data_IF_780522946270
#
_entry.id   IF_780522946270
#
_cell.length_a   1.000
_cell.length_b   1.000
_cell.length_c   1.000
_cell.angle_alpha   90.00
_cell.angle_beta   90.00
_cell.angle_gamma   90.00
#
_symmetry.space_group_name_H-M   'P 1'
#
loop_
_entity.id
_entity.type
_entity.pdbx_description
1 polymer ?
#
# COMPACT_ATOMS: atom_id res chain seq x y z
N UNK A 1 -24.59 -25.34 -14.18
CA UNK A 1 -23.61 -24.16 -14.74
C UNK A 1 -22.33 -24.14 -14.69
N UNK A 2 -21.73 -24.12 -16.25
CA UNK A 2 -20.74 -23.83 -16.17
C UNK A 2 -19.78 -22.67 -15.66
N UNK A 3 -18.97 -22.56 -14.22
CA UNK A 3 -18.50 -21.55 -14.14
C UNK A 3 -17.63 -21.03 -15.06
N UNK A 4 -17.63 -19.82 -16.03
CA UNK A 4 -17.17 -19.03 -16.52
C UNK A 4 -15.79 -18.80 -16.86
N UNK A 5 -15.28 -18.91 -17.88
CA UNK A 5 -13.85 -19.76 -18.30
C UNK A 5 -13.27 -17.75 -17.65
N UNK A 6 -11.71 -17.92 -16.65
CA UNK A 6 -11.31 -17.11 -16.46
C UNK A 6 -10.25 -16.24 -17.38
N UNK A 7 -10.45 -15.33 -17.74
CA UNK A 7 -9.67 -15.00 -19.14
C UNK A 7 -8.08 -14.23 -18.17
N UNK A 8 -7.31 -14.66 -18.76
CA UNK A 8 -5.80 -14.75 -18.56
C UNK A 8 -5.08 -16.09 -17.60
N UNK A 9 -4.05 -15.38 -16.93
CA UNK A 9 -3.30 -16.85 -16.76
C UNK A 9 -3.02 -16.45 -15.19
N UNK A 10 -2.64 -17.97 -14.63
CA UNK A 10 -2.40 -17.90 -13.33
C UNK A 10 -1.12 -17.75 -12.41
N UNK A 11 -1.12 -16.14 -12.14
CA UNK A 11 0.54 -15.47 -12.02
C UNK A 11 0.39 -15.24 -10.76
N UNK A 12 1.55 -15.43 -9.41
CA UNK A 12 1.15 -15.02 -8.39
C UNK A 12 2.35 -14.29 -7.94
N UNK A 13 2.18 -13.32 -7.27
CA UNK A 13 3.37 -12.71 -6.66
C UNK A 13 2.78 -11.05 -6.38
N UNK A 14 3.82 -10.33 -5.82
CA UNK A 14 4.12 -8.69 -5.72
C UNK A 14 4.71 -7.53 -6.91
N UNK A 15 3.97 -7.14 -7.45
CA UNK A 15 4.69 -6.15 -8.60
C UNK A 15 5.13 -5.09 -7.73
N UNK A 16 6.06 -3.80 -7.30
CA UNK A 16 6.56 -2.93 -6.87
C UNK A 16 6.43 -1.87 -8.41
N UNK A 17 5.36 -1.80 -8.31
CA UNK A 17 5.14 -0.61 -9.38
C UNK A 17 5.53 0.89 -8.89
N UNK A 18 6.25 1.71 -9.69
CA UNK A 18 6.39 3.03 -9.34
C UNK A 18 5.27 4.19 -10.50
N UNK A 19 3.90 4.15 -9.75
CA UNK A 19 2.77 4.66 -10.15
C UNK A 19 3.60 6.55 -10.69
N UNK A 20 2.94 6.39 -12.30
CA UNK A 20 3.28 8.03 -12.63
C UNK A 20 2.36 8.92 -12.29
N UNK A 21 2.35 10.20 -12.20
CA UNK A 21 1.62 11.42 -11.51
C UNK A 21 0.62 11.23 -12.63
N UNK A 22 -1.17 11.59 -12.55
CA UNK A 22 -1.94 11.61 -12.78
C UNK A 22 -2.87 10.79 -13.21
N UNK A 23 -2.26 9.87 -12.91
CA UNK A 23 -3.29 8.58 -13.16
C UNK A 23 -3.59 8.09 -11.78
N UNK A 24 -5.18 7.24 -11.93
CA UNK A 24 -5.30 6.99 -10.34
C UNK A 24 -4.71 5.43 -10.46
N UNK A 25 -4.72 5.36 -9.70
CA UNK A 25 -3.93 3.87 -8.89
C UNK A 25 -4.98 2.33 -9.44
N UNK A 26 -6.62 2.68 -10.05
CA UNK A 26 -6.90 1.92 -10.26
C UNK A 26 -6.53 1.55 -11.65
N UNK A 27 -6.48 2.81 -12.68
CA UNK A 27 -5.95 2.77 -14.16
C UNK A 27 -4.51 1.94 -13.49
N UNK A 28 -3.84 2.06 -13.32
CA UNK A 28 -2.50 1.47 -13.23
C UNK A 28 -2.85 0.21 -13.42
N UNK A 29 -3.27 -0.11 -12.16
CA UNK A 29 -3.66 -1.60 -11.81
C UNK A 29 -3.98 -2.54 -12.54
N UNK A 30 -5.18 -1.78 -13.39
CA UNK A 30 -5.98 -2.32 -14.62
C UNK A 30 -4.49 -2.44 -16.15
N UNK A 31 -3.74 -1.16 -16.17
CA UNK A 31 -2.74 -1.67 -16.91
C UNK A 31 -1.63 -2.43 -16.86
N UNK A 32 -0.96 -3.02 -15.21
CA UNK A 32 -0.97 -4.08 -15.50
C UNK A 32 -0.98 -5.44 -14.76
N UNK A 33 -2.32 -5.49 -14.48
CA UNK A 33 -3.21 -6.68 -15.04
C UNK A 33 -3.07 -7.40 -16.66
N UNK A 34 -3.67 -6.38 -17.37
CA UNK A 34 -3.12 -6.46 -18.65
C UNK A 34 -1.84 -6.72 -19.33
N UNK A 35 -0.50 -5.57 -19.08
CA UNK A 35 0.67 -6.68 -19.44
C UNK A 35 1.11 -7.76 -18.88
N UNK A 36 0.63 -8.11 -17.71
CA UNK A 36 0.81 -9.65 -17.12
C UNK A 36 0.28 -10.93 -18.15
N UNK A 37 -1.07 -10.41 -18.37
CA UNK A 37 -2.00 -11.21 -18.58
C UNK A 37 -2.94 -12.14 -17.05
N UNK A 38 -3.13 -11.37 -16.18
CA UNK A 38 -2.92 -12.09 -15.07
C UNK A 38 -4.54 -12.30 -14.95
N UNK A 39 -4.76 -13.60 -14.25
CA UNK A 39 -6.38 -13.66 -13.64
C UNK A 39 -7.15 -12.78 -13.19
N UNK A 40 -5.91 -12.08 -11.99
CA UNK A 40 -6.80 -11.26 -10.38
C UNK A 40 -5.80 -10.90 -10.02
N UNK A 41 -5.87 -9.24 -9.81
CA UNK A 41 -4.96 -8.29 -9.84
C UNK A 41 -5.65 -7.25 -8.66
N UNK A 42 -4.86 -7.09 -7.43
CA UNK A 42 -5.37 -6.03 -6.37
C UNK A 42 -4.05 -5.21 -5.81
N UNK A 43 -4.08 -3.89 -5.45
CA UNK A 43 -3.11 -2.96 -4.97
C UNK A 43 -4.27 -3.14 -3.91
N UNK A 44 -2.89 -2.31 -2.90
CA UNK A 44 -3.09 -2.13 -1.15
C UNK A 44 -2.53 -0.31 -0.91
N UNK A 45 -3.60 0.50 -0.54
CA UNK A 45 -2.94 1.54 -0.05
C UNK A 45 -2.98 2.63 -1.46
N UNK A 46 -4.10 2.98 -1.88
CA UNK A 46 -4.65 3.86 -2.68
C UNK A 46 -3.45 4.84 -2.77
N UNK A 47 -2.81 5.61 -4.27
CA UNK A 47 -2.46 6.77 -3.78
C UNK A 47 -3.14 7.58 -4.73
N UNK A 48 -3.55 8.83 -4.34
CA UNK A 48 -3.47 9.85 -4.83
C UNK A 48 -3.29 10.38 -6.12
N UNK A 49 -4.19 10.54 -7.37
CA UNK A 49 -3.83 10.75 -8.93
C UNK A 49 -2.39 11.98 -8.92
N UNK A 50 -2.57 12.98 -8.38
CA UNK A 50 -1.14 13.40 -7.98
C UNK A 50 0.31 12.96 -7.10
N UNK A 51 0.10 11.73 -6.52
CA UNK A 51 0.94 11.04 -6.12
C UNK A 51 1.77 9.89 -6.92
N UNK A 52 2.99 10.08 -6.88
CA UNK A 52 4.21 8.89 -7.46
C UNK A 52 4.20 7.71 -6.32
N UNK A 53 5.28 7.36 -7.08
CA UNK A 53 5.94 6.07 -6.10
C UNK A 53 5.40 4.92 -5.72
N UNK A 54 5.95 4.37 -5.04
CA UNK A 54 5.83 2.54 -4.52
C UNK A 54 4.07 2.26 -4.61
N UNK A 55 3.52 1.57 -5.25
CA UNK A 55 2.29 0.71 -5.61
C UNK A 55 2.28 -0.25 -5.46
N UNK A 56 2.43 -1.55 -4.25
CA UNK A 56 2.73 -2.86 -4.88
C UNK A 56 1.57 -3.57 -5.03
N UNK A 57 1.48 -4.01 -6.09
CA UNK A 57 0.49 -4.66 -7.20
C UNK A 57 0.55 -6.13 -7.04
N UNK A 58 -1.09 -6.61 -6.08
CA UNK A 58 -0.38 -8.17 -6.20
C UNK A 58 -1.70 -8.58 -6.94
N UNK A 59 -0.94 -9.88 -7.40
CA UNK A 59 -1.51 -10.51 -8.76
C UNK A 59 -1.49 -11.72 -7.95
N UNK A 60 -2.92 -12.90 -8.99
CA UNK A 60 -3.31 -13.71 -8.23
C UNK A 60 -3.19 -13.94 -6.71
N UNK A 61 -2.61 -15.59 -5.90
CA UNK A 61 -3.05 -15.76 -4.65
C UNK A 61 -2.58 -14.90 -3.76
N UNK A 62 -1.57 -14.04 -4.60
CA UNK A 62 -0.89 -12.70 -3.79
C UNK A 62 -2.14 -11.67 -3.13
N UNK A 63 -3.21 -11.53 -3.51
CA UNK A 63 -4.47 -10.58 -3.14
C UNK A 63 -4.99 -10.84 -2.16
N UNK A 64 -5.07 -12.64 -1.83
CA UNK A 64 -5.47 -12.80 0.14
C UNK A 64 -4.88 -12.61 0.34
N UNK A 65 -3.06 -11.78 0.65
CA UNK A 65 -2.16 -11.23 1.81
C UNK A 65 -2.79 -9.76 1.83
N UNK A 66 -3.40 -8.87 0.72
CA UNK A 66 -2.83 -7.69 0.60
C UNK A 66 -3.34 -6.47 1.80
N UNK A 67 -4.13 -7.39 2.99
CA UNK A 67 -4.37 -6.49 4.05
C UNK A 67 -2.48 -6.27 4.55
N UNK A 68 -1.96 -6.90 4.82
CA UNK A 68 -1.15 -7.03 5.24
C UNK A 68 -0.35 -5.40 4.93
N UNK A 69 0.23 -5.29 3.44
CA UNK A 69 0.25 -4.16 2.79
C UNK A 69 -0.52 -2.87 3.90
N UNK A 70 -1.82 -2.60 3.65
CA UNK A 70 -2.60 -1.99 3.86
C UNK A 70 -2.44 -1.46 5.15
N UNK A 71 -1.92 -2.35 6.18
CA UNK A 71 -1.98 -2.39 7.83
C UNK A 71 0.00 -1.72 8.15
N UNK A 72 0.40 -1.91 6.99
CA UNK A 72 2.16 -1.67 7.13
C UNK A 72 2.20 -0.23 6.75
N UNK A 73 3.66 0.37 7.30
CA UNK A 73 3.97 1.59 7.69
C UNK A 73 4.46 2.05 5.94
N UNK A 74 4.38 3.44 5.72
CA UNK A 74 4.96 3.77 4.83
C UNK A 74 5.75 4.59 4.76
N UNK A 75 6.65 5.48 3.69
CA UNK A 75 7.56 6.44 3.59
C UNK A 75 6.92 7.60 2.65
N UNK A 76 6.91 8.90 2.83
CA UNK A 76 6.68 9.67 1.43
C UNK A 76 7.56 10.43 2.02
N UNK A 77 7.86 11.68 0.60
CA UNK A 77 8.63 12.40 0.11
C UNK A 77 7.31 13.38 -0.28
N UNK A 78 7.09 14.75 0.42
CA UNK A 78 6.11 15.86 0.15
C UNK A 78 6.58 17.25 -0.04
N UNK A 79 6.15 17.98 -0.86
CA UNK A 79 6.62 19.50 -1.15
C UNK A 79 5.17 20.09 -0.79
N UNK A 80 5.09 21.45 -0.13
CA UNK A 80 3.87 21.69 0.79
C UNK A 80 3.94 23.54 -0.42
N UNK A 81 2.85 23.63 -0.67
CA UNK A 81 3.05 24.97 -1.09
C UNK A 81 2.46 25.95 0.54
N UNK A 82 3.18 26.60 0.34
CA UNK A 82 2.84 27.42 1.88
C UNK A 82 1.84 28.87 1.17
N UNK A 83 0.69 29.30 2.15
CA UNK A 83 -0.32 30.77 2.01
C UNK A 83 -1.38 30.33 0.93
N UNK A 84 -1.40 29.65 0.79
CA UNK A 84 -2.51 28.53 -0.06
C UNK A 84 -3.54 27.53 0.77
N UNK A 85 -4.51 27.40 1.08
CA UNK A 85 -5.52 25.72 1.05
C UNK A 85 -6.48 25.96 -0.18
N UNK A 86 -6.54 24.19 -0.24
CA UNK A 86 -7.62 23.63 -1.28
C UNK A 86 -8.51 23.13 -0.79
N UNK A 87 -9.45 23.12 -1.26
CA UNK A 87 -10.64 22.29 -0.79
C UNK A 87 -10.38 20.72 -0.75
N UNK A 88 -9.49 19.95 -1.73
CA UNK A 88 -8.76 18.65 -1.63
C UNK A 88 -7.54 18.52 -0.92
N UNK A 89 -7.09 19.28 -0.64
CA UNK A 89 -5.53 19.86 0.53
C UNK A 89 -4.52 19.16 -0.52
N UNK A 90 -4.39 19.17 -1.72
CA UNK A 90 -3.75 18.99 -2.64
C UNK A 90 -3.94 19.70 -4.00
N UNK A 91 -2.93 19.87 -5.17
CA UNK A 91 -3.19 20.95 -6.43
C UNK A 91 -3.90 20.58 -7.04
N UNK A 92 -4.64 19.60 -6.92
CA UNK A 92 -6.10 19.33 -7.79
C UNK A 92 -7.37 19.56 -7.35
N UNK A 93 -7.17 20.35 -5.99
CA UNK A 93 -8.58 21.09 -6.01
C UNK A 93 -8.45 22.11 -6.08
N UNK A 94 -9.22 23.38 -6.13
CA UNK A 94 -9.26 24.54 -5.84
C UNK A 94 -9.00 25.27 -4.91
N UNK A 95 -8.43 26.28 -4.97
CA UNK A 95 -7.90 27.32 -3.76
C UNK A 95 -8.94 27.79 -3.55
N UNK A 96 -9.42 27.99 -1.83
CA UNK A 96 -10.46 28.11 -1.33
C UNK A 96 -9.80 29.28 -0.05
N UNK A 97 -8.66 29.47 0.81
CA UNK A 97 -8.05 30.65 1.08
C UNK A 97 -6.90 30.78 0.63
N UNK A 98 -6.14 32.05 0.64
CA UNK A 98 -4.72 32.30 1.16
C UNK A 98 -4.33 33.68 2.08
N UNK A 99 -3.37 33.36 2.54
CA UNK A 99 -2.85 34.02 3.67
C UNK A 99 -1.64 34.56 3.71
N UNK A 100 -1.03 35.52 3.81
CA UNK A 100 0.47 35.70 3.79
C UNK A 100 1.29 34.86 4.79
N UNK A 101 2.69 34.69 3.98
CA UNK A 101 3.49 33.52 4.88
C UNK A 101 4.42 34.56 5.62
N UNK A 102 3.95 34.26 6.82
CA UNK A 102 5.08 35.09 8.16
C UNK A 102 5.24 34.47 9.49
N UNK A 103 5.94 33.05 9.56
CA UNK A 103 6.81 32.36 10.95
C UNK A 103 7.99 32.47 10.68
N UNK A 104 8.80 32.29 11.98
CA UNK A 104 9.64 32.28 12.24
C UNK A 104 10.57 30.73 12.19
N UNK A 105 11.49 30.35 12.28
CA UNK A 105 12.14 29.15 12.22
C UNK A 105 11.93 27.89 13.04
N UNK A 106 11.93 29.33 14.47
CA UNK A 106 11.73 28.12 15.83
C UNK A 106 10.15 28.43 15.58
N UNK A 107 9.23 29.11 15.16
CA UNK A 107 7.85 28.25 15.22
C UNK A 107 7.76 27.51 14.16
N UNK A 108 8.27 27.15 12.95
CA UNK A 108 8.39 25.96 12.03
C UNK A 108 8.74 24.69 12.79
N UNK A 109 9.59 25.09 13.35
CA UNK A 109 10.07 23.75 14.51
C UNK A 109 9.37 23.19 15.17
N UNK A 110 8.83 23.87 15.87
CA UNK A 110 7.64 23.58 17.33
C UNK A 110 6.19 22.91 15.93
N UNK A 111 6.07 23.42 14.87
CA UNK A 111 4.61 23.02 14.22
C UNK A 111 5.18 21.43 14.26
N UNK A 112 6.41 21.14 13.41
CA UNK A 112 6.96 19.94 12.59
C UNK A 112 7.17 19.04 14.10
N UNK A 113 7.13 19.44 15.12
CA UNK A 113 7.55 18.61 17.09
C UNK A 113 6.07 18.34 17.28
N UNK A 114 5.62 18.92 16.77
CA UNK A 114 3.84 18.79 17.21
C UNK A 114 3.25 17.61 16.48
N UNK A 115 3.74 17.38 15.16
CA UNK A 115 3.33 16.12 14.58
C UNK A 115 3.72 14.88 15.13
N UNK A 116 4.71 14.46 15.59
CA UNK A 116 6.15 13.27 15.68
C UNK A 116 5.26 12.68 17.04
N UNK A 117 5.55 11.60 16.78
CA UNK A 117 5.06 10.13 17.80
C UNK A 117 3.48 10.21 17.41
N UNK A 118 3.06 9.59 17.98
CA UNK A 118 1.42 9.34 18.59
C UNK A 118 1.00 10.15 18.62
N UNK A 119 -0.05 10.70 17.43
CA UNK A 119 -1.35 11.71 17.51
C UNK A 119 -2.57 11.49 17.15
N UNK A 120 -3.59 12.19 17.26
CA UNK A 120 -5.15 12.01 16.36
C UNK A 120 -4.89 12.77 15.03
N UNK A 121 -5.45 12.38 14.20
CA UNK A 121 -6.08 12.47 12.82
C UNK A 121 -7.09 12.86 12.45
N UNK A 122 -8.22 13.65 12.04
CA UNK A 122 -9.58 13.61 11.37
C UNK A 122 -8.96 13.00 10.03
N UNK A 123 -10.03 12.29 9.44
CA UNK A 123 -9.76 12.18 8.03
C UNK A 123 -10.57 12.71 7.39
N UNK A 124 -9.96 13.30 5.87
CA UNK A 124 -10.46 13.66 5.04
C UNK A 124 -11.59 13.34 4.11
N UNK A 125 -12.09 14.32 3.85
CA UNK A 125 -13.73 14.25 3.30
C UNK A 125 -13.54 13.05 1.88
N UNK A 126 -12.10 13.92 1.12
CA UNK A 126 -11.88 13.14 -0.36
C UNK A 126 -11.00 12.43 0.14
N UNK A 127 -11.79 11.05 1.26
CA UNK A 127 -10.62 9.58 1.34
C UNK A 127 -11.51 8.51 0.82
N UNK A 128 -11.21 7.40 0.85
CA UNK A 128 -11.81 6.41 0.37
C UNK A 128 -12.83 5.59 1.63
N UNK A 129 -12.76 6.06 2.99
CA UNK A 129 -13.19 6.12 4.12
C UNK A 129 -14.55 5.77 3.80
N UNK A 130 -15.73 4.96 4.36
CA UNK A 130 -16.99 4.64 4.17
C UNK A 130 -17.43 5.41 5.48
N UNK A 131 -19.00 5.68 5.16
CA UNK A 131 -20.00 6.56 5.88
C UNK A 131 -21.14 5.93 5.52
N UNK A 132 -22.03 4.88 6.50
CA UNK A 132 -23.00 4.66 6.23
C UNK A 132 -22.84 3.79 4.47
N UNK A 133 -21.91 2.78 4.65
CA UNK A 133 -21.88 2.20 2.81
C UNK A 133 -21.35 2.54 2.13
N UNK A 134 -21.37 4.13 1.93
CA UNK A 134 -20.61 4.87 0.61
C UNK A 134 -19.68 5.66 1.21
N UNK A 135 -18.33 5.83 0.32
CA UNK A 135 -17.59 6.38 0.45
C UNK A 135 -17.55 8.00 0.77
N UNK A 136 -16.58 8.44 1.50
CA UNK A 136 -16.87 10.06 1.59
C UNK A 136 -16.52 10.84 0.54
N UNK A 137 -15.48 10.39 -0.36
CA UNK A 137 -15.10 11.47 -1.25
C UNK A 137 -16.51 11.46 -2.10
N UNK A 138 -17.41 10.40 -2.20
CA UNK A 138 -18.65 10.68 -3.21
C UNK A 138 -19.88 11.63 -2.36
N UNK A 139 -19.80 11.54 -1.04
CA UNK A 139 -20.26 13.21 -0.37
C UNK A 139 -19.86 14.26 -0.35
N UNK A 140 -18.65 14.06 -0.43
CA UNK A 140 -17.65 15.90 -0.62
C UNK A 140 -17.54 16.06 -1.82
N UNK A 141 -18.38 15.18 -3.49
CA UNK A 141 -18.59 15.65 -4.54
C UNK A 141 -20.02 16.07 -4.41
N UNK A 142 -20.83 15.91 -3.61
CA UNK A 142 -22.18 16.63 -3.46
C UNK A 142 -22.37 17.17 -2.85
N UNK A 143 -21.35 17.99 -1.86
CA UNK A 143 -21.22 19.03 -1.32
C UNK A 143 -21.67 19.01 0.45
N UNK A 144 -21.37 17.47 0.28
CA UNK A 144 -21.99 17.10 1.82
C UNK A 144 -21.17 16.38 2.70
N UNK A 145 -21.04 17.65 3.78
CA UNK A 145 -19.96 17.21 5.05
C UNK A 145 -20.78 15.94 5.88
N UNK A 146 -19.90 14.89 6.20
CA UNK A 146 -20.48 14.03 7.56
C UNK A 146 -19.45 14.09 8.66
N UNK A 147 -19.97 13.25 9.74
CA UNK A 147 -19.35 13.49 11.02
C UNK A 147 -18.09 12.43 11.07
N UNK A 148 -16.98 13.15 11.45
CA UNK A 148 -15.65 11.72 11.34
C UNK A 148 -15.39 11.92 12.62
N UNK A 149 -14.88 10.48 13.32
CA UNK A 149 -13.87 10.83 14.59
C UNK A 149 -12.61 10.65 14.31
N UNK A 150 -12.02 11.62 15.05
CA UNK A 150 -10.43 11.41 14.96
C UNK A 150 -10.00 10.12 15.06
N UNK A 151 -8.77 9.43 14.50
CA UNK A 151 -8.64 7.95 14.73
C UNK A 151 -6.69 8.49 14.62
N UNK A 152 -6.15 7.13 15.40
CA UNK A 152 -4.66 7.66 16.14
C UNK A 152 -4.15 7.16 14.76
N UNK A 153 -2.95 7.73 14.82
CA UNK A 153 -1.93 7.88 13.87
C UNK A 153 -0.67 7.92 14.50
N UNK A 154 0.45 7.02 13.98
CA UNK A 154 2.08 7.57 14.38
C UNK A 154 2.63 8.08 13.70
N UNK A 155 3.74 8.98 13.76
CA UNK A 155 4.43 9.63 12.32
C UNK A 155 5.80 8.96 13.23
N UNK A 156 6.95 7.98 12.80
CA UNK A 156 8.17 7.58 13.50
C UNK A 156 9.33 8.74 13.44
N UNK A 157 9.11 9.40 11.72
CA UNK A 157 10.29 10.03 11.64
C UNK A 157 9.29 11.62 10.70
N UNK A 158 9.85 12.59 10.94
CA UNK A 158 9.34 13.96 10.26
C UNK A 158 10.92 14.72 10.01
N UNK A 159 11.20 14.60 8.92
CA UNK A 159 12.37 15.27 8.79
C UNK A 159 12.19 16.85 7.54
N UNK A 160 12.82 17.42 8.13
CA UNK A 160 12.90 18.92 7.68
C UNK A 160 14.15 18.89 6.13
N UNK A 161 13.64 19.03 5.08
CA UNK A 161 14.43 18.76 3.80
C UNK A 161 14.93 20.34 3.57
N UNK A 162 13.82 21.01 3.06
CA UNK A 162 14.35 22.60 2.53
C UNK A 162 13.17 23.19 3.16
N UNK A 163 13.19 24.67 3.21
CA UNK A 163 12.00 25.99 2.75
C UNK A 163 12.83 27.01 1.83
N UNK A 164 12.22 26.93 0.96
CA UNK A 164 12.37 28.19 0.02
C UNK A 164 10.83 28.95 -0.77
N UNK A 165 11.27 29.95 -0.58
CA UNK A 165 10.01 31.00 -1.03
C UNK A 165 8.61 30.32 0.26
N UNK A 166 7.54 29.92 -1.07
CA UNK A 166 6.55 29.50 -0.34
C UNK A 166 6.52 28.01 -0.70
N UNK A 167 7.66 27.07 -1.02
CA UNK A 167 7.73 25.74 -0.81
C UNK A 167 8.27 25.05 0.56
N UNK A 168 8.03 24.41 1.05
CA UNK A 168 8.34 23.38 2.17
C UNK A 168 8.42 21.69 1.46
N UNK A 169 9.80 21.49 2.02
CA UNK A 169 10.14 19.73 1.76
C UNK A 169 10.18 19.18 2.91
N UNK A 170 9.57 18.10 2.82
CA UNK A 170 9.69 17.44 4.32
C UNK A 170 9.52 15.41 3.45
N UNK A 171 10.02 14.66 4.57
CA UNK A 171 9.85 13.40 4.52
C UNK A 171 9.03 12.79 5.64
N UNK A 172 8.54 11.78 5.26
CA UNK A 172 7.31 11.63 6.32
C UNK A 172 7.58 9.71 6.41
N UNK A 173 7.97 9.32 7.37
CA UNK A 173 7.71 8.08 8.23
C UNK A 173 6.90 7.86 9.19
N UNK A 174 5.36 6.71 8.33
CA UNK A 174 4.09 7.25 9.53
C UNK A 174 3.75 5.44 9.32
N UNK A 175 2.69 5.51 10.34
CA UNK A 175 1.54 4.36 10.44
C UNK A 175 0.47 4.15 9.31
N UNK A 176 0.11 2.66 9.19
CA UNK A 176 -0.77 2.76 8.56
C UNK A 176 -1.96 4.07 8.47
N UNK A 177 -2.43 4.45 7.59
CA UNK A 177 -4.24 5.04 7.74
C UNK A 177 -3.80 6.63 7.91
N UNK A 178 -2.53 7.15 8.02
CA UNK A 178 -1.92 8.61 7.81
C UNK A 178 -1.95 8.92 6.91
N UNK A 179 -2.96 10.03 6.53
CA UNK A 179 -2.94 11.01 5.46
C UNK A 179 -1.83 12.56 5.40
N UNK A 180 -1.16 12.48 4.30
CA UNK A 180 -0.47 13.40 4.21
C UNK A 180 -0.91 14.62 4.23
N UNK A 181 -1.90 14.67 2.96
CA UNK A 181 -2.95 15.82 2.49
C UNK A 181 -3.07 16.51 4.17
N UNK A 182 -3.69 15.88 4.83
CA UNK A 182 -4.18 15.96 6.31
C UNK A 182 -2.89 16.81 6.86
N UNK A 183 -1.96 16.04 7.28
CA UNK A 183 -0.76 16.52 7.78
C UNK A 183 -0.24 17.81 7.32
N UNK A 184 -0.25 18.30 6.42
CA UNK A 184 0.09 19.58 5.13
C UNK A 184 -1.04 20.58 5.66
N UNK A 185 -1.92 20.05 5.26
CA UNK A 185 -3.04 21.29 5.72
C UNK A 185 -3.30 21.54 7.08
N UNK A 186 -2.87 20.75 8.13
CA UNK A 186 -3.26 21.17 9.50
C UNK A 186 -1.76 21.74 9.86
N UNK A 187 -0.67 21.69 9.68
CA UNK A 187 0.74 21.75 9.95
C UNK A 187 0.83 23.67 9.01
N UNK A 188 0.07 23.53 7.85
CA UNK A 188 -0.58 24.96 7.53
C UNK A 188 -1.09 26.40 8.55
N UNK A 189 -2.37 25.29 8.87
CA UNK A 189 -3.17 25.89 9.99
C UNK A 189 -2.09 26.49 11.69
N UNK A 190 -1.43 25.67 11.76
CA UNK A 190 -0.21 26.05 12.50
C UNK A 190 0.87 26.73 12.50
N UNK A 191 0.91 26.97 11.52
CA UNK A 191 1.49 28.40 10.77
C UNK A 191 1.17 29.42 10.80
N UNK A 192 -0.02 29.19 10.06
CA UNK A 192 -0.93 30.85 10.30
C UNK A 192 -1.01 31.12 9.08
N UNK A 193 -0.31 30.36 8.09
CA UNK A 193 -0.70 30.67 6.71
C UNK A 193 -1.48 29.73 5.44
N UNK A 194 -2.01 28.55 5.61
CA UNK A 194 -2.22 27.26 5.43
C UNK A 194 -1.58 26.79 4.46
N UNK A 195 -1.67 25.54 3.95
CA UNK A 195 -0.85 25.06 3.36
C UNK A 195 -2.01 23.99 1.99
N UNK A 196 -1.08 23.40 1.19
CA UNK A 196 -1.65 22.15 0.58
C UNK A 196 -0.60 21.42 0.06
N UNK A 197 -0.33 20.02 -0.71
CA UNK A 197 0.25 19.20 -0.97
C UNK A 197 0.82 19.86 -2.95
N UNK A 198 1.71 19.87 -2.98
CA UNK A 198 2.15 20.03 -4.58
C UNK A 198 2.81 18.88 -5.04
N UNK A 199 3.46 18.18 -4.18
CA UNK A 199 3.99 17.35 -4.39
C UNK A 199 4.00 16.44 -3.61
N UNK A 200 3.47 14.71 -3.95
CA UNK A 200 3.97 13.76 -3.20
C UNK A 200 3.90 12.29 -3.91
N UNK A 201 5.25 11.82 -3.14
CA UNK A 201 5.74 10.62 -3.31
C UNK A 201 5.74 9.94 -2.55
N UNK A 202 5.29 8.43 -2.29
CA UNK A 202 5.71 7.46 -1.63
C UNK A 202 7.20 6.23 -2.00
N UNK A 203 7.61 6.83 -1.03
CA UNK A 203 9.33 6.36 -1.19
C UNK A 203 9.20 4.85 -1.07
N UNK A 204 8.50 4.06 0.21
CA UNK A 204 8.31 2.79 0.83
C UNK A 204 7.08 2.33 1.10
N UNK A 205 6.75 0.90 1.18
CA UNK A 205 5.58 0.20 2.05
C UNK A 205 6.38 -0.64 2.80
N UNK A 206 6.52 -0.60 4.17
CA UNK A 206 6.81 -1.83 4.66
C UNK A 206 8.20 -2.10 4.19
N UNK A 207 8.94 -3.25 4.31
CA UNK A 207 10.72 -3.59 4.03
C UNK A 207 10.72 -3.45 2.44
N UNK A 208 9.80 -3.45 1.63
CA UNK A 208 9.88 -4.06 0.06
C UNK A 208 11.11 -2.94 -0.31
N UNK A 209 12.32 -3.75 -1.10
CA UNK A 209 13.08 -2.96 -2.13
C UNK A 209 13.19 -2.23 -2.56
N UNK A 210 13.52 -0.96 -2.73
CA UNK A 210 13.13 0.54 -3.48
C UNK A 210 13.96 0.24 -4.49
N UNK A 211 15.21 -0.39 -4.86
CA UNK A 211 15.40 -0.67 -5.90
C UNK A 211 14.52 -1.36 -7.13
N UNK A 212 13.81 -2.27 -6.51
CA UNK A 212 12.64 -2.99 -7.37
C UNK A 212 11.47 -3.08 -7.75
N UNK A 213 11.33 -1.29 -7.63
CA UNK A 213 10.28 -0.55 -8.31
C UNK A 213 10.68 -0.97 -9.71
N UNK A 214 9.73 -0.78 -10.57
CA UNK A 214 9.88 -0.88 -11.69
C UNK A 214 8.19 0.06 -12.37
N UNK A 215 8.44 1.02 -13.75
CA UNK A 215 8.01 2.25 -14.45
C UNK A 215 6.37 0.75 -14.97
N UNK A 216 5.62 1.71 -15.83
CA UNK A 216 4.70 0.98 -16.53
C UNK A 216 5.64 0.66 -18.21
N UNK A 217 6.52 2.00 -18.46
CA UNK A 217 6.99 2.19 -19.98
C UNK A 217 7.95 0.70 -19.19
N UNK A 218 9.17 0.58 -18.18
CA UNK A 218 9.84 -0.70 -18.36
C UNK A 218 9.23 -2.02 -18.47
N UNK A 219 7.95 -1.98 -17.99
CA UNK A 219 7.23 -3.29 -18.30
C UNK A 219 6.28 -3.45 -19.81
N UNK A 220 6.36 -2.75 -20.25
CA UNK A 220 6.27 -2.38 -21.43
C UNK A 220 7.51 -2.47 -22.60
N UNK A 221 8.12 -2.19 -22.36
CA UNK A 221 9.78 -2.12 -22.90
C UNK A 221 9.77 -4.18 -23.11
N UNK A 222 10.22 -4.79 -21.88
CA UNK A 222 9.81 -5.94 -21.39
C UNK A 222 9.29 -6.80 -22.14
N UNK A 223 7.70 -6.31 -22.32
CA UNK A 223 6.50 -7.04 -22.92
C UNK A 223 7.28 -7.01 -25.25
N UNK A 224 7.35 -6.04 -25.51
CA UNK A 224 7.89 -5.79 -26.75
C UNK A 224 8.98 -6.41 -27.31
N UNK A 225 10.44 -6.40 -25.97
CA UNK A 225 11.36 -7.10 -26.27
C UNK A 225 11.11 -8.89 -26.26
N UNK A 226 9.89 -9.44 -25.19
CA UNK A 226 10.06 -10.46 -25.83
C UNK A 226 9.20 -11.41 -27.11
N UNK A 227 8.37 -10.08 -27.46
CA UNK A 227 7.83 -10.38 -28.58
C UNK A 227 8.89 -10.25 -29.95
N UNK A 228 9.73 -9.54 -29.64
CA UNK A 228 10.86 -9.23 -30.56
C UNK A 228 11.86 -10.68 -30.35
N UNK A 229 11.84 -11.11 -29.55
CA UNK A 229 12.73 -12.17 -29.70
C UNK A 229 11.97 -13.60 -29.79
N UNK A 230 10.22 -13.64 -29.66
CA UNK A 230 9.69 -14.81 -29.94
C UNK A 230 9.52 -15.47 -28.62
N UNK A 231 9.69 -15.02 -27.71
CA UNK A 231 9.38 -15.77 -26.27
C UNK A 231 8.43 -15.39 -25.52
N UNK A 232 7.53 -15.91 -24.43
CA UNK A 232 6.23 -15.81 -23.34
C UNK A 232 6.75 -14.14 -22.88
N UNK A 233 6.19 -12.94 -22.74
CA UNK A 233 6.31 -11.79 -22.23
C UNK A 233 6.37 -12.40 -20.24
N UNK A 234 5.96 -13.19 -20.25
CA UNK A 234 6.04 -13.89 -18.71
C UNK A 234 7.71 -13.88 -18.43
N UNK A 235 8.46 -14.82 -19.26
CA UNK A 235 9.62 -14.92 -19.14
C UNK A 235 10.57 -13.88 -19.07
N UNK A 236 10.11 -12.17 -19.21
CA UNK A 236 10.82 -11.21 -18.56
C UNK A 236 10.08 -10.36 -17.64
N UNK A 237 8.97 -10.89 -17.28
CA UNK A 237 7.64 -10.38 -16.54
C UNK A 237 7.79 -10.41 -14.98
N UNK A 238 7.98 -12.24 -15.55
CA UNK A 238 7.53 -12.38 -13.97
C UNK A 238 8.75 -12.31 -12.73
N UNK A 239 10.03 -12.42 -13.52
CA UNK A 239 11.39 -12.32 -12.37
C UNK A 239 11.31 -10.87 -11.97
N UNK A 240 10.08 -10.17 -11.87
CA UNK A 240 10.08 -8.78 -11.27
C UNK A 240 9.38 -8.79 -10.11
N UNK A 241 8.48 -10.13 -10.41
CA UNK A 241 7.85 -10.13 -9.39
C UNK A 241 8.19 -10.39 -7.54
N UNK A 242 7.89 -9.98 -6.86
CA UNK A 242 8.17 -10.04 -5.49
C UNK A 242 7.68 -11.65 -5.05
N UNK A 243 7.89 -12.27 -4.38
CA UNK A 243 7.36 -13.26 -3.67
C UNK A 243 5.39 -13.32 -3.28
N UNK A 244 4.59 -14.09 -3.47
CA UNK A 244 3.34 -13.67 -3.09
C UNK A 244 3.13 -13.98 -1.84
N UNK A 245 3.70 -14.27 -0.59
CA UNK A 245 3.40 -14.46 0.80
C UNK A 245 4.32 -13.16 1.30
N UNK A 246 4.89 -12.51 0.04
CA UNK A 246 5.75 -10.84 0.54
C UNK A 246 5.00 -9.84 1.27
N UNK A 247 3.98 -9.85 1.16
CA UNK A 247 2.85 -9.42 2.43
C UNK A 247 2.85 -9.44 3.67
N UNK A 248 3.39 -11.08 4.04
CA UNK A 248 2.63 -11.49 5.26
C UNK A 248 4.57 -11.64 5.73
N UNK A 249 5.67 -11.00 5.03
CA UNK A 249 6.95 -11.42 5.60
C UNK A 249 7.05 -11.26 7.04
N UNK A 250 6.82 -10.40 7.77
CA UNK A 250 7.16 -9.92 9.23
C UNK A 250 6.15 -10.92 10.28
N UNK A 251 5.69 -12.01 9.41
CA UNK A 251 4.67 -12.51 10.13
C UNK A 251 5.85 -14.01 10.55
N UNK A 252 5.68 -14.78 11.63
CA UNK A 252 6.89 -15.81 12.30
C UNK A 252 6.38 -16.88 10.79
N UNK A 253 7.56 -17.43 11.12
CA UNK A 253 7.08 -18.67 10.52
C UNK A 253 7.02 -20.21 11.01
N UNK A 254 6.04 -20.95 10.51
CA UNK A 254 6.15 -22.12 10.78
C UNK A 254 6.00 -23.22 9.59
N UNK A 255 7.30 -23.94 9.53
CA UNK A 255 7.47 -24.70 8.98
C UNK A 255 7.11 -26.26 8.73
N UNK A 256 5.91 -26.77 8.52
CA UNK A 256 5.47 -28.20 8.75
C UNK A 256 6.26 -29.18 7.92
N UNK A 257 6.32 -30.35 8.12
CA UNK A 257 6.81 -31.46 7.33
C UNK A 257 5.91 -31.73 6.83
N UNK A 258 6.03 -32.84 5.81
CA UNK A 258 5.01 -33.32 4.42
C UNK A 258 4.04 -34.38 5.45
N UNK A 259 3.88 -34.76 6.55
CA UNK A 259 3.26 -35.94 6.78
C UNK A 259 1.85 -34.79 7.90
N UNK A 260 2.49 -33.66 8.10
CA UNK A 260 1.42 -32.98 8.88
C UNK A 260 0.60 -32.00 7.68
N UNK A 261 1.44 -31.07 7.24
CA UNK A 261 0.92 -30.40 6.10
C UNK A 261 -0.54 -30.38 5.38
N UNK A 262 -0.47 -32.05 4.69
CA UNK A 262 -1.78 -32.47 4.35
C UNK A 262 -3.09 -32.30 4.98
N UNK A 263 -2.80 -32.25 6.33
CA UNK A 263 -3.94 -32.46 6.98
C UNK A 263 -4.59 -30.61 6.97
N UNK A 264 -3.39 -29.92 7.32
CA UNK A 264 -3.48 -28.63 7.36
C UNK A 264 -4.28 -27.69 6.32
N UNK A 265 -3.48 -28.91 4.71
CA UNK A 265 -4.01 -28.14 3.61
C UNK A 265 -5.90 -28.60 3.63
N UNK A 266 -5.92 -29.38 4.08
CA UNK A 266 -7.30 -29.80 4.22
C UNK A 266 -8.55 -28.81 5.19
N UNK A 267 -7.79 -28.27 6.10
CA UNK A 267 -8.11 -27.00 6.77
C UNK A 267 -8.24 -27.55 8.13
N UNK A 268 -7.56 -28.57 8.55
CA UNK A 268 -7.26 -29.12 10.02
C UNK A 268 -6.34 -28.71 10.72
N UNK A 269 -6.24 -28.37 12.15
CA UNK A 269 -5.72 -27.58 12.80
C UNK A 269 -4.39 -29.14 12.76
N UNK A 270 -2.84 -28.57 13.20
CA UNK A 270 -2.08 -29.00 13.19
C UNK A 270 -1.14 -28.80 14.29
N UNK A 271 -0.70 -30.12 15.19
CA UNK A 271 0.69 -29.84 16.18
C UNK A 271 1.68 -29.42 15.30
N UNK A 272 2.66 -27.90 15.85
CA UNK A 272 3.49 -27.88 15.45
C UNK A 272 4.63 -27.30 16.96
N UNK A 273 6.00 -27.42 16.85
CA UNK A 273 7.23 -27.07 17.57
C UNK A 273 7.95 -26.01 16.76
N UNK A 274 8.25 -25.48 18.13
CA UNK A 274 9.30 -24.28 18.07
C UNK A 274 8.28 -22.82 17.40
N UNK A 275 6.78 -23.09 17.90
CA UNK A 275 6.02 -21.76 17.43
C UNK A 275 5.86 -20.73 18.27
N UNK A 276 5.49 -19.64 18.10
CA UNK A 276 4.73 -18.67 19.18
C UNK A 276 3.51 -19.28 19.94
N UNK A 277 3.31 -18.88 21.10
CA UNK A 277 1.92 -19.39 21.73
C UNK A 277 0.77 -19.10 21.14
N UNK A 278 0.63 -18.04 20.39
CA UNK A 278 -0.75 -17.21 19.61
C UNK A 278 -0.10 -16.12 18.91
N UNK A 279 -1.35 -16.18 18.04
CA UNK A 279 -1.04 -15.07 17.13
C UNK A 279 -1.22 -15.70 15.44
N UNK A 280 -0.97 -14.82 14.46
CA UNK A 280 -0.69 -15.18 13.04
C UNK A 280 0.31 -15.53 12.76
N UNK A 281 0.68 -16.72 12.05
CA UNK A 281 1.92 -17.16 11.60
C UNK A 281 2.17 -17.48 9.88
N UNK A 282 3.16 -17.44 9.16
CA UNK A 282 2.86 -17.39 7.86
C UNK A 282 3.33 -19.26 7.65
N UNK A 283 2.99 -20.04 7.40
CA UNK A 283 2.84 -21.37 7.17
C UNK A 283 3.38 -21.73 5.81
N UNK A 284 4.35 -22.77 6.28
CA UNK A 284 5.09 -23.30 4.75
C UNK A 284 5.54 -24.92 5.05
N UNK A 285 5.77 -25.69 3.89
CA UNK A 285 5.84 -27.00 4.28
C UNK A 285 6.89 -27.59 3.42
N UNK A 286 7.97 -28.29 3.97
CA UNK A 286 8.57 -29.57 3.49
C UNK A 286 10.16 -28.80 3.24
N UNK A 287 11.38 -29.21 2.90
CA UNK A 287 12.58 -28.89 2.80
C UNK A 287 12.74 -27.47 2.50
N UNK A 288 11.95 -27.32 0.97
CA UNK A 288 12.34 -25.70 0.13
C UNK A 288 11.19 -25.02 0.73
N UNK A 289 10.16 -25.12 2.18
CA UNK A 289 9.66 -23.97 3.00
C UNK A 289 8.46 -23.32 1.78
N UNK A 290 7.86 -24.19 1.01
CA UNK A 290 6.61 -23.71 0.01
C UNK A 290 5.70 -23.24 0.93
N UNK A 291 5.43 -21.93 0.39
CA UNK A 291 4.14 -20.92 1.40
C UNK A 291 2.61 -22.03 1.09
N UNK A 292 2.43 -22.15 1.99
CA UNK A 292 0.56 -22.71 2.05
C UNK A 292 -0.25 -21.58 2.20
N UNK A 293 -0.08 -20.90 3.16
CA UNK A 293 -0.65 -19.64 3.57
C UNK A 293 -0.62 -19.10 4.83
N UNK A 294 -1.63 -18.55 5.41
CA UNK A 294 -1.68 -17.89 7.04
C UNK A 294 -2.46 -18.88 7.38
N UNK A 295 -1.95 -18.92 9.18
CA UNK A 295 -2.23 -19.80 10.28
C UNK A 295 -2.19 -19.11 11.15
N UNK A 296 -3.07 -19.62 12.76
CA UNK A 296 -3.26 -19.23 13.47
C UNK A 296 -3.00 -20.08 15.05
N UNK A 297 -1.97 -19.70 15.46
CA UNK A 297 -1.57 -20.50 16.95
C UNK A 297 -2.57 -20.34 17.89
N UNK A 298 -3.27 -21.50 18.54
CA UNK A 298 -4.43 -21.71 19.53
C UNK A 298 -4.16 -21.87 21.53
N UNK A 299 -2.60 -21.47 21.27
CA UNK A 299 -2.13 -21.28 22.43
C UNK A 299 -1.97 -22.77 23.21
N UNK A 300 -2.53 -23.56 22.15
CA UNK A 300 -2.17 -25.18 22.89
C UNK A 300 -0.95 -25.80 22.35
N UNK A 301 -0.44 -25.36 20.91
CA UNK A 301 0.32 -25.79 20.04
C UNK A 301 0.20 -26.51 18.70
N UNK A 302 -1.22 -25.93 18.71
CA UNK A 302 -1.62 -25.70 16.81
C UNK A 302 -1.69 -25.19 16.37
N UNK A 303 -1.58 -25.21 15.37
CA UNK A 303 -1.84 -23.97 14.37
C UNK A 303 -2.88 -24.42 13.31
N UNK A 304 -3.91 -23.39 13.44
CA UNK A 304 -5.00 -23.75 12.72
C UNK A 304 -5.13 -23.16 11.37
N UNK A 305 -5.68 -23.56 10.13
CA UNK A 305 -5.47 -22.88 8.83
C UNK A 305 -6.47 -21.45 8.79
N UNK A 306 -6.13 -19.79 8.37
CA UNK A 306 -6.75 -18.95 8.21
C UNK A 306 -6.77 -18.99 6.82
N UNK A 307 -5.95 -18.58 6.14
CA UNK A 307 -6.21 -18.25 4.51
C UNK A 307 -5.12 -19.32 4.03
N UNK A 308 -5.31 -19.92 2.88
CA UNK A 308 -4.66 -21.25 2.05
C UNK A 308 -4.47 -20.46 0.35
N UNK A 309 -3.96 -21.02 0.41
CA UNK A 309 -3.17 -20.63 -0.88
C UNK A 309 -3.53 -21.79 -1.54
N UNK A 310 -4.40 -21.98 -2.89
CA UNK A 310 -5.15 -22.50 -3.70
C UNK A 310 -3.42 -22.88 -4.91
N UNK A 311 -3.77 -24.35 -4.85
CA UNK A 311 -2.60 -24.38 -6.07
C UNK A 311 -3.69 -24.94 -6.89
N UNK A 312 -3.26 -24.23 -8.41
CA UNK A 312 -4.23 -24.59 -9.74
C UNK A 312 -3.20 -25.53 -10.62
N UNK A 313 -3.96 -27.04 -11.12
CA UNK A 313 -3.36 -27.51 -12.07
C UNK A 313 -2.46 -26.74 -12.92
N UNK A 314 -1.33 -27.30 -13.59
CA UNK A 314 -0.13 -27.00 -14.32
C UNK A 314 -0.82 -27.58 -15.21
N UNK A 315 -1.44 -26.83 -16.54
CA UNK A 315 -2.04 -27.02 -17.50
C UNK A 315 -0.67 -27.48 -18.52
N UNK A 316 -0.46 -28.11 -19.04
CA UNK A 316 0.43 -28.97 -19.71
C UNK A 316 0.88 -28.51 -20.98
#
# INVERSE_FOLDING_TARGET
MSRPRRRGRDVHGVLLLDKPQGASSNDVLQKVKRIFNANRAGHTGALDPLATGMLPVCLGEATKFSQYLLDSDKRYRVIARLGQRTDTSDADGQVVEERPVNFSAGQLDAALESFRGDTMQVPSMYSALKYQGKKLYEYARQGIDVPREARPITVYELLFIRHEGDELELEVHCSKGTYIRTIIDDLGEKLGCGAHVIYLRRLAVSKYPVERMVTLEHLRELAEQAQAQGIAPATLLDPLLMPMDSPAADFPVVNLPLTSSVYFKNGNPVRTSGAPLEGLVRVTEGEEGKFLGMGEMDGEGRVAPRRLVVEYPVEG
#
